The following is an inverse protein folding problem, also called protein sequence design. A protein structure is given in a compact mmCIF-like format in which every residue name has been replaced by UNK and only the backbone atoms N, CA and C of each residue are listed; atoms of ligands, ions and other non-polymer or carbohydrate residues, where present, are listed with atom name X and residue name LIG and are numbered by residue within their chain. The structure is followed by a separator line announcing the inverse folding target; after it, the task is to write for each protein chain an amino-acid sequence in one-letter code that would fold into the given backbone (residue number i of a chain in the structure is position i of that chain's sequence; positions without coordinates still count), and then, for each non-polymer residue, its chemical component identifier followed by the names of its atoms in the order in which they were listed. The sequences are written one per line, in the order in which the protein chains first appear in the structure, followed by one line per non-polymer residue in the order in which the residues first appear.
data_IF_395297793298
#
_entry.id   IF_395297793298
#
_cell.length_a   1.000
_cell.length_b   1.000
_cell.length_c   1.000
_cell.angle_alpha   90.00
_cell.angle_beta   90.00
_cell.angle_gamma   90.00
#
_symmetry.space_group_name_H-M   'P 1'
#
loop_
_entity.id
_entity.type
_entity.pdbx_description
1 polymer ?
#
# COMPACT_ATOMS: atom_id res chain seq x y z
N UNK A 1 -29.51 6.52 -8.72
CA UNK A 1 -29.74 6.32 -7.03
C UNK A 1 -29.53 7.38 -6.29
N UNK A 2 -30.18 8.46 -5.85
CA UNK A 2 -30.10 10.11 -5.06
C UNK A 2 -29.51 9.35 -3.69
N UNK A 3 -28.69 10.01 -3.45
CA UNK A 3 -27.37 10.12 -2.23
C UNK A 3 -28.67 10.82 -1.03
N UNK A 4 -28.73 9.91 0.30
CA UNK A 4 -29.25 10.34 1.53
C UNK A 4 -29.08 11.75 1.86
N UNK A 5 -30.05 12.27 2.41
CA UNK A 5 -29.98 13.86 2.71
C UNK A 5 -29.05 13.97 3.85
N UNK A 6 -28.78 13.15 4.93
CA UNK A 6 -27.31 13.26 5.72
C UNK A 6 -26.38 12.34 5.37
N UNK A 7 -26.12 12.50 4.07
CA UNK A 7 -24.43 11.79 3.40
C UNK A 7 -23.73 13.44 2.71
N UNK A 8 -22.93 12.93 3.32
CA UNK A 8 -21.87 13.63 2.71
C UNK A 8 -20.88 13.53 1.86
N UNK A 9 -20.55 14.26 0.47
CA UNK A 9 -19.49 14.18 0.03
C UNK A 9 -17.82 13.71 0.36
N UNK A 10 -17.47 13.37 0.01
CA UNK A 10 -15.95 13.48 0.77
C UNK A 10 -15.02 13.32 -1.10
N UNK A 11 -14.02 13.71 -1.31
CA UNK A 11 -13.07 13.66 -2.30
C UNK A 11 -11.63 13.82 -1.23
N UNK A 12 -10.71 12.76 -1.83
CA UNK A 12 -9.14 12.64 -1.23
C UNK A 12 -8.67 12.14 -3.21
N UNK A 13 -7.43 13.07 -3.04
CA UNK A 13 -6.37 12.05 -3.84
C UNK A 13 -5.68 10.76 -3.02
N UNK A 14 -5.64 9.97 -3.95
CA UNK A 14 -4.86 9.19 -3.77
C UNK A 14 -3.52 8.94 -4.44
N UNK A 15 -1.92 8.95 -3.64
CA UNK A 15 -0.61 8.15 -4.47
C UNK A 15 -1.41 7.18 -5.78
N UNK A 16 -0.32 7.07 -6.76
CA UNK A 16 -0.57 6.02 -7.59
C UNK A 16 -0.54 4.58 -6.88
N UNK A 17 0.55 4.67 -6.39
CA UNK A 17 0.65 3.45 -5.30
C UNK A 17 -0.53 2.68 -4.65
N UNK A 18 -0.93 3.43 -3.64
CA UNK A 18 -1.93 3.38 -2.86
C UNK A 18 -3.47 2.89 -3.62
N UNK A 19 -3.42 4.02 -4.91
CA UNK A 19 -4.91 3.63 -5.68
C UNK A 19 -4.33 2.03 -6.68
N UNK A 20 -3.32 1.76 -6.92
CA UNK A 20 -3.30 0.62 -7.29
C UNK A 20 -3.44 -0.93 -6.28
N UNK A 21 -2.99 -0.53 -5.39
CA UNK A 21 -3.23 -1.35 -4.22
C UNK A 21 -4.61 -1.82 -3.58
N UNK A 22 -5.36 -0.25 -3.59
CA UNK A 22 -7.11 -0.33 -3.02
C UNK A 22 -8.06 -0.90 -4.45
N UNK A 23 -7.39 -0.46 -5.46
CA UNK A 23 -7.68 -1.12 -6.76
C UNK A 23 -7.83 -2.63 -6.65
N UNK A 24 -6.32 -3.36 -6.57
CA UNK A 24 -6.62 -4.77 -6.22
C UNK A 24 -7.66 -5.65 -5.17
N UNK A 25 -7.14 -4.90 -3.76
CA UNK A 25 -8.88 -5.16 -3.25
C UNK A 25 -9.49 -4.93 -3.62
N UNK A 26 -10.41 -4.01 -4.12
CA UNK A 26 -11.47 -3.93 -4.46
C UNK A 26 -12.02 -4.97 -5.43
N UNK A 27 -10.71 -5.65 -6.00
CA UNK A 27 -11.14 -6.84 -6.98
C UNK A 27 -11.19 -8.21 -6.06
N UNK A 28 -10.23 -8.08 -5.98
CA UNK A 28 -9.95 -8.98 -4.60
C UNK A 28 -12.03 -9.38 -3.66
N UNK A 29 -11.89 -8.64 -3.65
CA UNK A 29 -13.46 -8.55 -2.35
C UNK A 29 -14.56 -8.38 -3.75
N UNK A 30 -14.74 -8.64 -4.15
CA UNK A 30 -15.80 -7.90 -5.73
C UNK A 30 -16.63 -6.41 -5.01
N UNK A 31 -15.77 -5.70 -4.67
CA UNK A 31 -15.90 -3.95 -4.37
C UNK A 31 -15.79 -3.38 -5.74
N UNK A 32 -16.80 -4.02 -6.62
CA UNK A 32 -16.61 -3.31 -8.09
C UNK A 32 -17.73 -2.85 -8.34
N UNK A 33 -18.00 -2.52 -9.55
CA UNK A 33 -19.24 -1.65 -10.21
C UNK A 33 -18.83 -2.21 -12.05
N UNK A 34 -19.90 -1.46 -12.45
CA UNK A 34 -19.79 -1.85 -14.73
C UNK A 34 -20.05 -0.40 -14.45
N UNK A 35 -19.07 -0.12 -15.48
CA UNK A 35 -18.73 1.27 -15.97
C UNK A 35 -19.88 1.32 -16.66
N UNK A 36 -19.84 2.76 -17.65
CA UNK A 36 -21.00 2.37 -18.75
C UNK A 36 -20.41 1.66 -19.87
N UNK A 37 -19.58 1.63 -20.17
CA UNK A 37 -18.96 1.03 -21.22
C UNK A 37 -19.36 -0.84 -20.70
N UNK A 38 -19.75 -1.64 -19.78
CA UNK A 38 -20.18 -2.44 -19.44
C UNK A 38 -18.75 -3.29 -18.84
N UNK A 39 -17.83 -2.07 -18.73
CA UNK A 39 -16.46 -3.15 -17.85
C UNK A 39 -16.46 -2.67 -16.62
N UNK A 40 -15.58 -4.43 -16.11
CA UNK A 40 -15.54 -4.18 -14.57
C UNK A 40 -14.79 -3.05 -14.01
N UNK A 41 -15.13 -2.07 -12.95
CA UNK A 41 -14.13 -0.74 -11.89
C UNK A 41 -14.26 -1.04 -10.88
N UNK A 42 -13.42 -0.33 -10.54
CA UNK A 42 -13.68 -0.66 -8.49
C UNK A 42 -14.62 0.46 -8.33
N UNK A 43 -15.06 0.00 -7.36
CA UNK A 43 -16.06 0.90 -6.80
C UNK A 43 -15.03 1.93 -5.37
N UNK A 44 -14.66 2.55 -6.06
CA UNK A 44 -13.71 3.92 -4.99
C UNK A 44 -14.42 3.66 -3.65
N UNK A 45 -15.25 4.29 -3.43
CA UNK A 45 -16.14 4.86 -2.52
C UNK A 45 -16.10 4.03 -1.01
N UNK A 46 -16.69 2.84 -1.80
CA UNK A 46 -16.78 1.64 -0.94
C UNK A 46 -15.32 1.09 -0.47
N UNK A 47 -14.17 0.69 -1.94
CA UNK A 47 -13.02 0.26 -1.56
C UNK A 47 -12.29 0.71 0.07
N UNK A 48 -12.82 2.91 0.08
CA UNK A 48 -11.99 3.33 0.94
C UNK A 48 -12.64 3.01 2.24
N UNK A 49 -14.07 2.88 2.29
CA UNK A 49 -14.61 2.94 3.43
C UNK A 49 -14.01 1.60 3.92
N UNK A 50 -14.38 0.69 3.29
CA UNK A 50 -13.59 -0.88 3.97
C UNK A 50 -12.69 -1.03 4.54
N UNK A 51 -11.54 -0.44 3.26
CA UNK A 51 -10.37 -0.27 4.03
C UNK A 51 -9.85 0.20 5.66
N UNK A 52 -10.70 1.47 5.73
CA UNK A 52 -10.80 2.40 6.69
C UNK A 52 -11.26 1.23 7.96
N UNK A 53 -12.62 0.47 7.69
CA UNK A 53 -12.68 -0.23 8.67
C UNK A 53 -12.06 -1.08 9.30
N UNK A 54 -11.33 -1.92 8.35
CA UNK A 54 -10.46 -2.68 8.45
C UNK A 54 -9.23 -1.83 9.64
N UNK A 55 -8.94 -1.19 8.72
CA UNK A 55 -7.89 0.00 9.71
C UNK A 55 -8.01 -0.26 11.17
N UNK A 56 -9.44 0.66 11.59
CA UNK A 56 -10.20 0.81 12.79
C UNK A 56 -10.45 -0.10 13.67
N UNK A 57 -10.96 -1.43 12.90
CA UNK A 57 -11.39 -2.53 13.57
C UNK A 57 -9.84 -3.59 13.74
N UNK A 58 -8.78 -3.04 13.82
CA UNK A 58 -7.58 -4.11 14.55
C UNK A 58 -7.58 -2.99 16.03
N UNK A 59 -7.61 -3.84 16.85
CA UNK A 59 -7.01 -3.70 18.47
C UNK A 59 -6.32 -2.63 18.85
N UNK A 60 -5.42 -2.72 17.60
CA UNK A 60 -4.19 -1.63 17.79
C UNK A 60 -4.42 -0.63 17.96
N UNK A 61 -5.53 0.61 17.78
CA UNK A 61 -5.84 1.56 17.62
C UNK A 61 -5.82 2.32 18.84
N UNK A 62 -5.15 2.73 19.65
CA UNK A 62 -5.90 3.43 20.93
C UNK A 62 -7.15 4.55 21.07
N UNK A 63 -8.25 3.62 21.91
CA UNK A 63 -9.53 4.79 21.97
C UNK A 63 -9.48 4.73 22.95
N UNK A 64 -9.88 6.37 23.70
CA UNK A 64 -10.54 6.84 22.56
C UNK A 64 -9.78 7.61 21.56
N UNK A 65 -10.16 7.81 20.71
CA UNK A 65 -9.56 8.84 19.38
C UNK A 65 -9.30 9.87 20.09
N UNK A 66 -8.10 11.00 20.42
CA UNK A 66 -8.13 12.24 21.26
C UNK A 66 -8.76 13.33 20.34
N UNK A 67 -10.20 13.83 20.90
CA UNK A 67 -10.84 15.13 20.17
C UNK A 67 -10.18 16.31 19.41
N UNK A 68 -8.96 16.40 19.93
CA UNK A 68 -8.05 17.15 19.42
C UNK A 68 -7.68 16.97 17.89
N UNK A 69 -8.55 17.71 17.01
CA UNK A 69 -8.50 17.57 15.70
C UNK A 69 -6.74 16.95 14.94
N UNK A 70 -7.32 15.38 14.42
CA UNK A 70 -6.12 14.82 14.14
C UNK A 70 -4.84 15.29 13.73
N UNK A 71 -3.82 16.07 14.29
CA UNK A 71 -3.09 16.74 14.00
C UNK A 71 -1.93 15.75 13.07
N UNK A 72 -1.71 16.28 11.84
CA UNK A 72 -0.74 15.50 10.85
C UNK A 72 0.59 14.40 11.28
N UNK A 73 0.86 15.00 12.44
CA UNK A 73 2.24 14.44 13.08
C UNK A 73 1.41 13.10 13.69
N UNK A 74 -0.12 13.02 14.71
CA UNK A 74 -0.33 11.90 15.12
C UNK A 74 -0.83 10.89 14.19
N UNK A 75 -1.81 11.58 12.85
CA UNK A 75 -1.40 10.21 11.92
C UNK A 75 -1.03 9.79 11.42
N UNK A 76 0.57 10.62 10.88
CA UNK A 76 1.90 10.41 10.19
C UNK A 76 2.68 9.40 11.58
N UNK A 77 2.25 9.19 12.75
CA UNK A 77 2.88 8.20 13.91
C UNK A 77 2.28 7.19 13.99
N UNK A 78 0.54 7.50 13.93
CA UNK A 78 0.35 6.39 13.83
C UNK A 78 0.01 5.26 12.65
N UNK A 79 0.12 5.97 11.26
CA UNK A 79 0.32 5.34 10.04
C UNK A 79 1.72 4.77 10.16
N UNK A 80 2.95 5.36 10.80
CA UNK A 80 4.41 4.46 10.81
C UNK A 80 4.62 3.75 11.59
N UNK A 81 3.77 3.86 13.15
CA UNK A 81 3.98 2.25 13.68
C UNK A 81 2.78 1.17 13.24
N UNK A 82 1.88 1.67 12.64
CA UNK A 82 1.50 0.48 11.69
C UNK A 82 1.97 -0.26 10.40
N UNK A 83 2.80 0.54 9.94
CA UNK A 83 3.13 0.07 8.67
C UNK A 83 4.53 -0.58 9.19
N UNK A 84 5.40 -0.09 10.30
CA UNK A 84 6.06 -0.85 11.35
C UNK A 84 5.85 -2.22 12.16
N UNK A 85 4.39 -2.11 12.37
CA UNK A 85 3.66 -3.59 12.33
C UNK A 85 3.24 -4.66 11.50
N UNK A 86 3.14 -4.03 10.34
CA UNK A 86 2.70 -5.20 8.94
C UNK A 86 3.93 -5.66 8.40
N UNK A 87 5.16 -4.96 8.34
CA UNK A 87 6.44 -5.09 8.68
C UNK A 87 6.57 -6.13 9.01
N UNK A 88 7.05 -7.90 8.98
CA UNK A 88 7.27 -8.51 9.53
C UNK A 88 8.80 -8.17 10.63
N UNK A 89 8.88 -8.17 11.43
CA UNK A 89 10.31 -7.65 12.59
C UNK A 89 10.89 -8.61 12.71
N UNK A 90 11.23 -9.11 11.46
CA UNK A 90 12.27 -10.01 11.03
C UNK A 90 12.60 -9.61 9.76
N UNK A 91 13.45 -8.73 9.21
CA UNK A 91 14.49 -8.91 8.41
C UNK A 91 15.38 -9.52 9.06
N UNK A 92 15.63 -10.88 8.72
CA UNK A 92 16.83 -11.77 9.19
C UNK A 92 18.00 -10.72 9.64
N UNK A 93 18.74 -10.60 11.00
CA UNK A 93 19.80 -10.15 10.98
C UNK A 93 21.15 -10.43 10.08
N UNK A 94 20.60 -11.00 8.96
CA UNK A 94 22.00 -11.41 8.22
C UNK A 94 21.81 -10.57 6.72
N UNK A 95 21.24 -9.19 7.07
CA UNK A 95 21.22 -8.38 5.82
C UNK A 95 22.73 -8.10 5.26
N UNK A 96 23.69 -8.45 4.50
CA UNK A 96 24.66 -7.94 4.07
C UNK A 96 25.12 -6.70 4.36
N UNK A 97 26.21 -6.67 5.21
CA UNK A 97 26.55 -5.09 4.83
C UNK A 97 26.59 -4.19 3.56
N UNK A 98 26.56 -3.19 3.55
CA UNK A 98 26.67 -2.44 2.40
C UNK A 98 27.87 -3.14 1.66
N UNK A 99 28.82 -2.81 2.21
CA UNK A 99 30.18 -3.35 1.45
C UNK A 99 29.78 -4.93 0.45
N UNK A 100 29.05 -6.01 1.25
CA UNK A 100 29.11 -7.09 0.96
C UNK A 100 27.92 -7.37 -0.29
N UNK A 101 27.26 -6.25 -0.39
CA UNK A 101 25.67 -6.12 -1.19
C UNK A 101 26.34 -5.78 -2.47
N UNK A 102 27.48 -5.02 -2.37
CA UNK A 102 28.30 -3.83 -3.79
C UNK A 102 29.15 -5.13 -4.32
N UNK A 103 29.72 -5.58 -3.63
CA UNK A 103 30.39 -7.19 -3.66
C UNK A 103 29.78 -8.27 -4.66
N UNK A 104 28.08 -8.61 -3.89
CA UNK A 104 27.31 -9.47 -4.70
C UNK A 104 26.81 -9.05 -6.30
N UNK A 105 26.51 -7.68 -6.51
CA UNK A 105 26.00 -6.63 -7.99
C UNK A 105 27.28 -6.52 -8.48
N UNK A 106 28.57 -6.37 -8.30
CA UNK A 106 29.78 -6.36 -8.96
C UNK A 106 30.00 -7.89 -9.16
N UNK A 107 29.44 -9.00 -8.65
CA UNK A 107 29.72 -10.40 -9.26
C UNK A 107 29.13 -10.92 -9.83
N UNK A 108 27.59 -10.40 -9.83
CA UNK A 108 26.54 -10.55 -10.49
C UNK A 108 26.92 -9.61 -11.85
N UNK A 109 27.32 -8.42 -12.05
CA UNK A 109 28.08 -7.75 -12.99
C UNK A 109 28.82 -8.13 -13.94
N UNK A 110 29.97 -8.62 -13.21
CA UNK A 110 31.13 -9.01 -13.71
C UNK A 110 30.68 -10.82 -14.64
N UNK A 111 29.41 -11.56 -13.73
CA UNK A 111 29.41 -13.15 -14.30
C UNK A 111 28.37 -12.87 -15.54
N UNK A 112 27.59 -11.66 -15.88
CA UNK A 112 27.12 -11.23 -16.40
C UNK A 112 27.59 -10.85 -18.19
N UNK A 113 28.86 -10.06 -17.55
CA UNK A 113 29.44 -9.25 -19.28
C UNK A 113 29.83 -9.87 -19.88
N UNK A 114 30.57 -11.56 -19.51
CA UNK A 114 31.48 -12.04 -20.35
C UNK A 114 30.16 -12.87 -21.07
N UNK A 115 29.42 -13.36 -20.66
CA UNK A 115 28.28 -14.04 -21.26
C UNK A 115 27.31 -13.13 -22.76
N UNK A 116 27.33 -11.97 -22.40
CA UNK A 116 26.88 -11.17 -23.54
C UNK A 116 28.06 -10.69 -24.50
N UNK A 117 29.46 -10.79 -24.16
CA UNK A 117 30.22 -11.15 -25.50
C UNK A 117 30.70 -12.05 -25.96
N UNK A 118 30.25 -13.18 -25.74
CA UNK A 118 30.07 -14.90 -26.66
C UNK A 118 29.28 -14.82 -27.40
N UNK A 119 28.48 -14.24 -27.24
CA UNK A 119 27.32 -14.41 -28.55
C UNK A 119 27.61 -13.62 -29.67
N UNK A 120 28.59 -13.26 -29.96
CA UNK A 120 29.02 -12.60 -31.04
C UNK A 120 30.94 -13.02 -31.58
N UNK A 121 30.71 -14.13 -31.62
CA UNK A 121 31.85 -15.13 -32.64
C UNK A 121 31.04 -15.69 -33.38
#
# INVERSE_FOLDING_TARGET
MAVPPNYKTVTCYLPPELAEQLKAYCFEHEITRKNKQGELSPSWGTGIVEALKLFFSSDNVPSPLPDTALEKKIVEDLVKDSLNSILPSSLPNNLPSEEKLLELIQESVNNLLPSLLSSHV
#
